data_IF_344280783059
#
_entry.id   IF_344280783059
#
_cell.length_a   1.000
_cell.length_b   1.000
_cell.length_c   1.000
_cell.angle_alpha   90.00
_cell.angle_beta   90.00
_cell.angle_gamma   90.00
#
_symmetry.space_group_name_H-M   'P 1'
#
loop_
_entity.id
_entity.type
_entity.pdbx_description
1 polymer ?
#
# COMPACT_ATOMS: atom_id res chain seq x y z
N UNK A 1 15.49 6.66 -7.77
CA UNK A 1 15.05 8.34 -7.60
C UNK A 1 16.40 9.35 -7.84
N UNK A 2 16.22 9.83 -8.50
CA UNK A 2 17.45 11.13 -8.46
C UNK A 2 17.70 12.12 -7.55
N UNK A 3 16.57 12.36 -6.30
CA UNK A 3 16.65 13.45 -5.13
C UNK A 3 17.49 12.75 -4.30
N UNK A 4 17.58 11.18 -3.65
CA UNK A 4 17.95 11.15 -2.67
C UNK A 4 18.64 9.83 -3.02
N UNK A 5 20.27 9.50 -2.37
CA UNK A 5 20.44 8.12 -2.56
C UNK A 5 19.77 7.31 -1.58
N UNK A 6 18.83 7.40 -0.76
CA UNK A 6 18.41 6.53 0.08
C UNK A 6 16.90 5.95 -0.50
N UNK A 7 16.57 6.28 -1.81
CA UNK A 7 15.55 5.60 -2.35
C UNK A 7 15.54 5.43 -3.66
N UNK A 8 15.14 3.61 -3.90
CA UNK A 8 15.25 3.61 -5.15
C UNK A 8 14.43 2.92 -5.93
N UNK A 9 13.99 2.88 -7.24
CA UNK A 9 13.12 2.15 -7.87
C UNK A 9 13.46 1.28 -8.55
N UNK A 10 13.11 0.17 -8.71
CA UNK A 10 12.91 -1.19 -9.62
C UNK A 10 11.95 -1.15 -10.86
N UNK A 11 12.01 -1.25 -11.52
CA UNK A 11 11.00 -1.48 -12.60
C UNK A 11 10.86 -3.17 -13.55
N UNK A 12 10.06 -3.76 -13.17
CA UNK A 12 9.80 -4.96 -13.85
C UNK A 12 8.91 -5.32 -14.69
N UNK A 13 8.87 -6.32 -15.73
CA UNK A 13 7.64 -6.79 -16.23
C UNK A 13 7.14 -8.06 -15.46
N UNK A 14 6.43 -8.57 -15.66
CA UNK A 14 5.48 -9.19 -15.37
C UNK A 14 5.86 -10.49 -14.98
N UNK A 15 6.75 -11.01 -15.97
CA UNK A 15 7.40 -12.24 -15.64
C UNK A 15 8.55 -11.91 -14.53
N UNK A 16 9.71 -11.19 -14.44
CA UNK A 16 10.28 -10.58 -13.67
C UNK A 16 9.54 -10.80 -12.24
N UNK A 17 8.76 -9.85 -12.46
CA UNK A 17 7.94 -9.70 -10.76
C UNK A 17 7.47 -10.68 -10.20
N UNK A 18 6.85 -11.83 -10.99
CA UNK A 18 7.06 -13.09 -10.84
C UNK A 18 7.85 -13.79 -9.61
N UNK A 19 8.85 -13.68 -10.01
CA UNK A 19 10.40 -13.95 -9.50
C UNK A 19 11.09 -13.68 -8.30
N UNK A 20 11.11 -12.17 -8.43
CA UNK A 20 11.58 -10.80 -7.82
C UNK A 20 10.70 -10.61 -6.73
N UNK A 21 9.46 -10.65 -7.30
CA UNK A 21 8.58 -9.82 -5.76
C UNK A 21 6.85 -10.64 -5.35
N UNK A 22 7.66 -11.92 -5.59
CA UNK A 22 6.25 -12.59 -4.73
C UNK A 22 5.22 -12.31 -4.55
N UNK A 23 5.83 -11.40 -3.46
CA UNK A 23 4.10 -10.82 -2.62
C UNK A 23 3.31 -10.04 -3.44
N UNK A 24 3.49 -9.49 -3.91
CA UNK A 24 3.25 -8.44 -5.27
C UNK A 24 1.91 -9.39 -6.49
N UNK A 25 0.89 -8.75 -6.02
CA UNK A 25 -0.01 -9.46 -7.25
C UNK A 25 -0.41 -9.12 -8.16
N UNK A 26 0.31 -9.86 -9.38
CA UNK A 26 0.46 -9.17 -10.55
C UNK A 26 -0.82 -9.54 -11.35
N UNK A 27 -2.05 -9.83 -10.86
CA UNK A 27 -3.00 -9.88 -11.77
C UNK A 27 -3.76 -8.67 -11.96
N UNK A 28 -3.01 -7.87 -11.07
CA UNK A 28 -3.84 -6.37 -10.86
C UNK A 28 -2.65 -5.48 -11.16
N UNK A 29 -2.54 -5.43 -12.58
CA UNK A 29 -1.12 -4.49 -12.85
C UNK A 29 -1.64 -3.20 -13.33
N UNK A 30 -0.77 -1.83 -13.39
CA UNK A 30 0.31 -2.25 -12.92
C UNK A 30 0.35 -2.46 -11.18
N UNK A 31 1.42 -2.43 -10.70
CA UNK A 31 1.22 -2.51 -9.20
C UNK A 31 2.40 -1.73 -9.15
N UNK A 32 2.59 -0.99 -7.91
CA UNK A 32 3.79 -0.71 -7.03
C UNK A 32 3.75 -1.26 -5.82
N UNK A 33 4.64 -1.91 -5.00
CA UNK A 33 5.42 -2.50 -4.22
C UNK A 33 6.11 -1.62 -3.19
N UNK A 34 5.97 -0.93 -1.84
CA UNK A 34 7.23 -0.99 -1.42
C UNK A 34 7.72 -1.68 -0.39
N UNK A 35 9.30 -1.76 -0.24
CA UNK A 35 10.17 -2.68 0.32
C UNK A 35 10.77 -1.41 1.05
N UNK A 36 11.21 -2.21 2.40
CA UNK A 36 12.23 -1.39 3.70
C UNK A 36 13.53 -2.64 3.25
N UNK A 37 14.93 -2.36 3.26
CA UNK A 37 16.03 -3.47 3.18
C UNK A 37 15.60 -4.70 3.04
N UNK A 38 15.30 -4.75 1.54
CA UNK A 38 14.81 -5.88 0.47
C UNK A 38 13.35 -6.77 0.88
N UNK A 39 12.83 -6.12 2.25
CA UNK A 39 11.67 -6.76 2.45
C UNK A 39 10.50 -5.99 2.57
N UNK A 40 9.41 -6.71 1.92
CA UNK A 40 7.79 -6.35 1.77
C UNK A 40 7.30 -5.37 2.88
N UNK A 41 6.96 -4.28 2.56
CA UNK A 41 6.78 -3.14 3.52
C UNK A 41 5.14 -3.77 4.26
N UNK A 42 4.62 -4.24 3.04
CA UNK A 42 3.13 -4.73 3.21
C UNK A 42 1.66 -3.60 2.55
N UNK A 43 2.70 -2.70 1.94
CA UNK A 43 2.19 -1.83 1.35
C UNK A 43 2.59 -1.62 -0.33
N UNK A 44 0.91 -1.79 -1.12
CA UNK A 44 0.61 -2.02 -2.38
C UNK A 44 -0.24 -0.98 -3.25
N UNK A 45 -0.02 -0.44 -4.01
CA UNK A 45 -0.83 0.20 -5.00
C UNK A 45 -1.16 -0.65 -6.44
N UNK A 46 -1.98 -0.79 -6.39
CA UNK A 46 -2.46 -1.24 -7.59
C UNK A 46 -3.24 0.04 -8.59
N UNK A 47 -2.78 0.33 -9.65
CA UNK A 47 -3.27 1.60 -10.48
C UNK A 47 -2.25 2.41 -10.41
N UNK A 48 -2.16 3.48 -11.61
CA UNK A 48 -1.31 4.79 -12.01
C UNK A 48 -1.50 5.47 -10.24
N UNK A 49 -0.50 5.72 -9.43
CA UNK A 49 -0.35 6.79 -8.51
C UNK A 49 -0.13 7.95 -8.98
N UNK A 50 -1.16 8.65 -9.62
CA UNK A 50 -1.74 10.52 -9.73
C UNK A 50 -2.10 11.27 -9.13
N UNK A 51 -2.51 12.15 -9.38
CA UNK A 51 -3.41 12.95 -8.98
C UNK A 51 -3.19 12.84 -6.95
N UNK A 52 -4.70 13.16 -6.52
CA UNK A 52 -4.98 12.45 -5.28
C UNK A 52 -4.18 11.77 -4.70
N UNK A 53 -4.16 10.74 -5.31
CA UNK A 53 -3.51 9.30 -4.47
C UNK A 53 -1.67 9.41 -4.64
N UNK A 54 -0.89 10.61 -5.56
CA UNK A 54 0.23 10.73 -4.97
C UNK A 54 0.34 10.97 -3.71
N UNK A 55 -0.10 11.74 -2.80
CA UNK A 55 -0.04 12.08 -0.99
C UNK A 55 -0.23 10.86 -0.77
N UNK A 56 -0.68 10.06 -0.72
CA UNK A 56 -0.70 8.82 -0.09
C UNK A 56 0.20 7.98 -0.58
N UNK A 57 1.04 7.89 -1.85
CA UNK A 57 2.64 7.05 -1.76
C UNK A 57 3.50 7.93 -0.99
N UNK A 58 3.61 9.39 -1.32
CA UNK A 58 4.16 10.07 -0.10
C UNK A 58 4.37 9.62 1.00
N UNK A 59 3.08 9.66 1.65
CA UNK A 59 3.15 9.50 3.10
C UNK A 59 3.36 7.95 3.39
N UNK A 60 3.04 7.09 1.95
CA UNK A 60 3.68 5.61 2.30
C UNK A 60 5.03 5.43 2.37
N UNK A 61 5.88 6.24 1.64
CA UNK A 61 7.69 6.08 1.43
C UNK A 61 7.79 7.00 2.83
N UNK A 62 7.43 7.52 3.38
CA UNK A 62 7.98 8.15 4.84
C UNK A 62 7.35 7.54 5.93
N UNK A 63 6.61 6.99 6.16
CA UNK A 63 6.05 5.83 6.98
C UNK A 63 6.72 4.47 6.71
N UNK A 64 7.57 4.15 5.95
CA UNK A 64 8.09 3.26 5.48
C UNK A 64 10.25 3.44 6.10
N UNK A 65 9.31 4.41 5.19
CA UNK A 65 11.44 4.87 5.03
C UNK A 65 11.89 5.41 6.87
N UNK A 66 11.12 6.17 7.31
CA UNK A 66 10.53 6.48 8.51
C UNK A 66 11.05 7.49 9.05
N UNK A 67 11.06 8.37 9.98
CA UNK A 67 10.62 7.88 11.56
C UNK A 67 8.85 7.35 11.39
N UNK A 68 8.38 7.76 10.53
CA UNK A 68 6.98 7.80 9.89
C UNK A 68 6.02 8.91 10.80
N UNK A 69 4.65 8.53 10.56
CA UNK A 69 3.50 9.20 11.29
C UNK A 69 3.04 8.63 12.42
N UNK A 70 2.73 9.25 13.52
CA UNK A 70 2.44 8.44 15.08
C UNK A 70 1.01 7.82 15.31
N UNK A 71 1.26 6.91 15.20
CA UNK A 71 -0.06 6.02 15.13
C UNK A 71 -0.85 5.96 17.32
N UNK A 72 -1.49 6.12 17.07
CA UNK A 72 -2.54 6.66 18.29
C UNK A 72 -2.30 5.44 19.00
N UNK A 73 -1.43 5.47 20.80
CA UNK A 73 -1.57 4.50 21.81
C UNK A 73 -2.52 2.82 21.28
N UNK A 74 -3.53 3.35 21.45
CA UNK A 74 -5.17 2.39 21.28
C UNK A 74 -4.93 1.62 20.40
N UNK A 75 -4.49 2.44 19.27
CA UNK A 75 -4.53 1.52 17.79
C UNK A 75 -3.14 0.79 17.80
N UNK A 76 -2.03 1.44 18.58
CA UNK A 76 -0.91 0.16 18.47
C UNK A 76 -1.17 -1.31 18.66
N UNK A 77 -1.65 -0.80 20.20
CA UNK A 77 -1.87 -2.01 21.15
C UNK A 77 -2.96 -2.92 20.93
N UNK A 78 -4.17 -2.25 19.93
CA UNK A 78 -4.58 -2.84 18.71
C UNK A 78 -4.06 -3.63 17.92
N UNK A 79 -3.15 -3.33 17.28
CA UNK A 79 -1.88 -4.01 16.08
C UNK A 79 -1.62 -5.55 16.86
N UNK A 80 -0.73 -4.97 17.94
CA UNK A 80 0.06 -5.85 18.55
C UNK A 80 -0.50 -7.48 19.16
N UNK A 81 -1.65 -6.97 19.07
CA UNK A 81 -2.68 -8.07 19.23
C UNK A 81 -2.87 -9.62 18.12
N UNK A 82 -2.27 -8.54 16.85
CA UNK A 82 -2.78 -9.42 15.58
C UNK A 82 -2.08 -10.42 15.32
N UNK A 83 -2.24 -11.72 15.43
CA UNK A 83 -1.20 -12.94 15.18
C UNK A 83 -1.08 -13.96 13.79
N UNK A 84 -2.72 -13.39 13.24
CA UNK A 84 -2.15 -13.94 12.17
C UNK A 84 -2.35 -12.62 10.74
N UNK A 85 -1.82 -13.54 9.63
CA UNK A 85 -1.75 -12.53 8.00
C UNK A 85 -3.32 -11.94 8.02
N UNK A 86 -3.24 -10.72 7.99
CA UNK A 86 -4.50 -10.19 7.47
C UNK A 86 -4.14 -8.78 6.62
N UNK A 87 -5.23 -8.75 5.66
CA UNK A 87 -5.11 -7.89 4.26
C UNK A 87 -6.68 -6.67 4.08
N UNK A 88 -5.65 -5.92 4.15
CA UNK A 88 -7.19 -4.66 3.87
C UNK A 88 -6.89 -4.59 2.39
N UNK A 89 -8.01 -4.20 1.55
CA UNK A 89 -8.06 -3.94 0.24
C UNK A 89 -8.88 -2.45 0.28
N UNK A 90 -8.38 -1.53 -0.15
CA UNK A 90 -9.23 -0.32 -0.23
C UNK A 90 -9.26 0.00 -1.79
N UNK A 91 -10.47 -0.01 -2.18
CA UNK A 91 -10.98 0.15 -3.33
C UNK A 91 -11.43 1.92 -3.35
N UNK A 92 -11.09 2.57 -4.75
CA UNK A 92 -10.52 4.01 -4.60
C UNK A 92 -10.68 4.47 -5.97
N UNK A 93 -11.93 5.72 -6.23
CA UNK A 93 -11.69 6.30 -7.20
C UNK A 93 -11.87 8.03 -7.70
N UNK A 94 -11.37 8.49 -8.47
CA UNK A 94 -11.08 9.47 -8.60
C UNK A 94 -12.11 11.11 -8.15
N UNK A 95 -13.16 10.12 -7.66
CA UNK A 95 -14.53 11.27 -7.44
C UNK A 95 -14.53 11.01 -5.65
N UNK A 96 -13.69 10.39 -4.99
CA UNK A 96 -14.01 9.96 -3.83
C UNK A 96 -12.83 11.23 -2.83
N UNK A 97 -13.34 12.07 -2.19
CA UNK A 97 -12.62 12.89 -1.21
C UNK A 97 -11.75 11.96 -0.38
N UNK A 98 -12.57 11.22 0.28
CA UNK A 98 -12.02 10.69 1.34
C UNK A 98 -11.12 8.93 1.71
N UNK A 99 -11.08 8.85 0.07
CA UNK A 99 -10.35 7.97 0.12
C UNK A 99 -8.92 7.62 0.20
N UNK A 100 -8.07 8.73 0.21
CA UNK A 100 -6.74 9.10 0.44
C UNK A 100 -6.25 9.18 1.15
N UNK A 101 -7.23 9.36 2.55
CA UNK A 101 -6.98 9.55 4.13
C UNK A 101 -7.45 8.18 4.87
N UNK A 102 -8.11 7.42 4.17
CA UNK A 102 -8.55 5.87 4.55
C UNK A 102 -7.24 5.23 3.76
N UNK A 103 -6.50 5.33 2.88
CA UNK A 103 -5.37 4.94 2.11
C UNK A 103 -4.41 4.91 3.10
N UNK A 104 -4.07 6.48 3.59
CA UNK A 104 -3.10 7.17 4.41
C UNK A 104 -3.15 6.33 5.76
N UNK A 105 -4.35 5.80 6.19
CA UNK A 105 -4.56 5.14 7.61
C UNK A 105 -3.95 3.69 7.68
N UNK A 106 -4.99 3.13 6.58
CA UNK A 106 -4.65 1.36 6.68
C UNK A 106 -3.02 1.58 6.24
N UNK A 107 -1.94 2.31 5.49
CA UNK A 107 -0.97 1.76 5.28
C UNK A 107 0.13 2.29 5.82
N UNK A 108 -0.41 3.05 7.06
CA UNK A 108 0.32 3.31 8.24
C UNK A 108 0.32 2.13 8.92
N UNK A 109 -1.05 1.86 9.52
CA UNK A 109 -1.56 0.39 10.18
C UNK A 109 -0.09 -0.92 9.39
N UNK A 110 -0.34 -0.94 8.66
CA UNK A 110 0.22 -2.26 7.72
C UNK A 110 2.17 -1.60 7.88
N UNK A 111 2.73 -0.70 7.75
CA UNK A 111 3.71 0.07 8.26
C UNK A 111 4.12 -0.26 9.44
N UNK A 112 3.06 -0.53 10.38
CA UNK A 112 3.50 -0.91 12.32
C UNK A 112 3.53 -2.18 12.56
N UNK A 113 2.90 -3.16 11.52
CA UNK A 113 2.05 -4.26 12.21
C UNK A 113 2.76 -5.20 10.93
N UNK A 114 4.00 -5.93 11.12
CA UNK A 114 4.15 -6.98 10.03
C UNK A 114 3.58 -8.07 9.40
N UNK A 115 2.09 -8.06 10.37
CA UNK A 115 1.35 -9.02 9.77
C UNK A 115 0.17 -8.55 8.76
N UNK A 116 0.06 -7.11 8.90
CA UNK A 116 -0.95 -6.66 8.06
C UNK A 116 -0.18 -6.17 6.45
N UNK A 117 -1.65 -6.57 5.96
CA UNK A 117 -1.10 -5.98 4.69
C UNK A 117 -1.94 -4.53 3.99
N UNK A 118 -1.53 -3.64 3.15
CA UNK A 118 -2.76 -2.72 3.03
C UNK A 118 -2.31 -2.22 1.33
N UNK A 119 -3.66 -2.97 0.63
CA UNK A 119 -3.64 -2.88 -1.29
C UNK A 119 -4.72 -1.69 -1.38
N UNK A 120 -3.94 -0.84 -1.90
CA UNK A 120 -4.71 0.20 -2.70
C UNK A 120 -5.36 -0.01 -4.04
N UNK A 121 -6.61 -0.21 -4.47
CA UNK A 121 -6.74 -0.32 -5.42
C UNK A 121 -7.76 0.55 -6.52
N UNK A 122 -7.04 0.44 -7.59
CA UNK A 122 -7.94 2.04 -8.40
C UNK A 122 -9.25 0.78 -8.90
N UNK A 123 -10.36 1.24 -8.46
CA UNK A 123 -11.60 0.73 -9.05
C UNK A 123 -11.65 0.75 -10.29
N UNK A 124 -11.40 1.72 -11.40
CA UNK A 124 -11.53 1.90 -12.29
C UNK A 124 -11.03 1.06 -13.62
N UNK A 125 -9.59 0.54 -12.90
CA UNK A 125 -9.06 -0.11 -13.81
C UNK A 125 -9.59 -1.90 -13.82
N UNK A 126 -10.26 -1.96 -12.86
CA UNK A 126 -10.47 -3.16 -12.34
C UNK A 126 -12.21 -3.24 -11.80
N UNK A 127 -13.07 -2.90 -13.00
CA UNK A 127 -14.33 -2.64 -12.29
C UNK A 127 -15.20 -3.91 -11.79
N UNK A 128 -14.86 -5.10 -12.26
CA UNK A 128 -15.08 -6.44 -11.99
C UNK A 128 -15.12 -6.85 -10.57
N UNK A 129 -14.51 -5.42 -9.67
CA UNK A 129 -14.16 -6.39 -7.95
C UNK A 129 -14.16 -5.34 -6.90
N UNK A 130 -15.02 -4.31 -7.25
CA UNK A 130 -15.29 -3.49 -6.03
C UNK A 130 -16.64 -3.43 -5.70
N UNK A 131 -17.51 -4.30 -5.85
CA UNK A 131 -19.13 -4.41 -5.58
C UNK A 131 -19.12 -5.41 -4.08
N UNK A 132 -18.07 -6.58 -4.48
CA UNK A 132 -17.89 -7.71 -3.30
C UNK A 132 -17.30 -7.28 -1.94
N UNK A 133 -16.61 -6.11 -1.71
CA UNK A 133 -15.70 -5.81 -0.90
C UNK A 133 -15.38 -4.68 -0.01
N UNK A 134 -16.31 -3.29 -0.87
CA UNK A 134 -16.63 -2.50 0.12
C UNK A 134 -17.34 -2.43 1.27
N UNK A 135 -17.29 -3.14 2.18
CA UNK A 135 -17.76 -2.83 3.27
C UNK A 135 -16.75 -1.93 4.47
N UNK A 136 -17.23 -0.89 4.58
CA UNK A 136 -16.46 -0.65 5.71
C UNK A 136 -17.51 0.14 6.96
#
# INVERSE_FOLDING_TARGET
SGLTGKLSCRIYDKTEAEEKAPELDTSLLPVTGLYRQEQYAGISFHGVTGGKEMNSLIFAIYNVAGPGQELEKRMKKKLDKLTHKSEIKIFVSLSCHHCAQQVITCQKMAAECPVLEARMIDARLYPERPAENCRF
#
